data_IF_793554067377
#
_entry.id   IF_793554067377
#
_cell.length_a   1.000
_cell.length_b   1.000
_cell.length_c   1.000
_cell.angle_alpha   90.00
_cell.angle_beta   90.00
_cell.angle_gamma   90.00
#
_symmetry.space_group_name_H-M   'P 1'
#
loop_
_entity.id
_entity.type
_entity.pdbx_description
1 polymer ?
#
# COMPACT_ATOMS: atom_id res chain seq x y z
N UNK A 1 -6.04 22.08 -5.53
CA UNK A 1 -4.99 21.16 -5.40
C UNK A 1 -5.08 19.84 -4.71
N UNK A 2 -5.06 18.56 -5.76
CA UNK A 2 -5.09 17.52 -5.35
C UNK A 2 -3.83 17.14 -4.74
N UNK A 3 -3.61 16.73 -3.46
CA UNK A 3 -2.26 15.48 -3.66
C UNK A 3 -2.50 13.86 -2.81
N UNK A 4 -1.92 13.31 -3.47
CA UNK A 4 -2.72 11.88 -3.73
C UNK A 4 -1.48 10.92 -3.23
N UNK A 5 -0.87 10.89 -1.85
CA UNK A 5 0.29 9.84 -1.69
C UNK A 5 -0.26 8.38 -1.29
N UNK A 6 0.62 7.61 -2.32
CA UNK A 6 0.67 6.28 -2.08
C UNK A 6 1.55 5.80 -1.14
N UNK A 7 0.29 5.20 0.40
CA UNK A 7 1.32 4.56 1.42
C UNK A 7 0.86 3.40 0.94
N UNK A 8 1.98 2.08 0.95
CA UNK A 8 1.49 0.76 0.21
C UNK A 8 2.01 0.13 1.07
N UNK A 9 1.88 -1.24 1.04
CA UNK A 9 2.46 -2.26 1.93
C UNK A 9 2.62 -3.38 0.66
N UNK A 10 3.93 -3.77 0.34
CA UNK A 10 4.06 -4.58 -0.48
C UNK A 10 4.44 -6.40 0.10
N UNK A 11 3.81 -7.43 -0.10
CA UNK A 11 4.83 -8.84 0.32
C UNK A 11 5.82 -9.08 0.85
N UNK A 12 6.47 -9.35 1.29
CA UNK A 12 7.88 -9.96 1.33
C UNK A 12 8.12 -11.12 0.38
N UNK A 13 6.93 -11.74 1.07
CA UNK A 13 6.86 -13.25 -0.39
C UNK A 13 5.28 -13.29 -0.82
N UNK A 14 4.91 -12.67 -2.04
CA UNK A 14 4.19 -12.51 -3.09
C UNK A 14 3.96 -14.49 -2.80
N UNK A 15 2.51 -14.55 -3.44
CA UNK A 15 2.01 -15.54 -4.12
C UNK A 15 2.15 -15.53 -5.58
N UNK A 16 2.72 -16.32 -6.05
CA UNK A 16 2.74 -16.54 -7.95
C UNK A 16 1.99 -17.08 -8.56
N UNK A 17 0.74 -16.05 -9.05
CA UNK A 17 -0.06 -16.76 -9.47
C UNK A 17 -0.15 -17.46 -10.71
N UNK A 18 1.23 -17.74 -11.68
CA UNK A 18 1.73 -17.94 -11.95
C UNK A 18 1.94 -17.46 -13.80
N UNK A 19 0.71 -16.31 -13.36
CA UNK A 19 0.87 -15.32 -14.70
C UNK A 19 1.92 -13.59 -14.51
N UNK A 20 2.27 -13.44 -13.31
CA UNK A 20 2.98 -12.14 -13.40
C UNK A 20 3.51 -12.44 -11.90
N UNK A 21 5.05 -12.59 -11.89
CA UNK A 21 5.88 -12.30 -10.92
C UNK A 21 5.94 -11.39 -10.61
N UNK A 22 5.65 -11.12 -9.18
CA UNK A 22 5.61 -9.60 -8.82
C UNK A 22 7.20 -9.17 -8.25
N UNK A 23 8.26 -9.79 -8.14
CA UNK A 23 9.67 -10.00 -8.03
C UNK A 23 9.99 -10.72 -8.93
N UNK A 24 10.57 -9.81 -10.21
CA UNK A 24 11.03 -11.09 -11.04
C UNK A 24 12.76 -11.16 -10.98
N UNK A 25 13.52 -10.07 -10.60
CA UNK A 25 14.67 -10.37 -10.42
C UNK A 25 15.11 -11.81 -10.22
N UNK A 26 14.94 -12.11 -8.78
CA UNK A 26 15.20 -13.12 -7.99
C UNK A 26 14.76 -14.02 -7.23
N UNK A 27 14.64 -15.68 -7.64
CA UNK A 27 13.59 -16.33 -6.51
C UNK A 27 13.37 -15.92 -5.09
N UNK A 28 12.19 -15.91 -4.64
CA UNK A 28 12.04 -15.28 -3.33
C UNK A 28 12.63 -15.27 -2.19
N UNK A 29 12.79 -14.35 -0.94
CA UNK A 29 12.56 -13.20 -1.50
C UNK A 29 13.44 -12.34 -2.60
N UNK A 30 12.71 -10.98 -2.84
CA UNK A 30 13.70 -10.20 -3.67
C UNK A 30 13.68 -8.52 -2.21
N UNK A 31 14.81 -9.21 -1.37
CA UNK A 31 15.26 -7.58 -0.47
C UNK A 31 15.61 -6.78 -0.59
N UNK A 32 16.32 -6.54 -2.12
CA UNK A 32 16.29 -5.83 -2.89
C UNK A 32 15.10 -4.54 -3.04
N UNK A 33 14.56 -5.33 -4.12
CA UNK A 33 12.99 -4.48 -4.09
C UNK A 33 11.71 -4.61 -2.93
N UNK A 34 12.60 -5.36 -1.73
CA UNK A 34 10.95 -5.06 -0.86
C UNK A 34 11.70 -4.30 0.05
N UNK A 35 13.12 -4.02 0.37
CA UNK A 35 13.84 -3.13 1.02
C UNK A 35 13.43 -1.36 0.47
N UNK A 36 13.79 -1.60 -0.50
CA UNK A 36 12.77 -0.02 -1.36
C UNK A 36 11.84 0.09 -0.87
N UNK A 37 10.39 -0.62 -0.92
CA UNK A 37 9.07 -0.61 -0.35
C UNK A 37 9.29 -0.04 0.98
N UNK A 38 9.77 -0.89 1.68
CA UNK A 38 9.72 -0.56 3.22
C UNK A 38 10.35 0.47 3.71
N UNK A 39 11.20 1.13 3.32
CA UNK A 39 11.76 2.07 2.96
C UNK A 39 11.00 3.44 2.96
N UNK A 40 10.22 3.31 1.92
CA UNK A 40 9.12 3.94 2.06
C UNK A 40 8.38 4.61 3.30
N UNK A 41 7.35 3.07 3.94
CA UNK A 41 6.92 3.56 5.27
C UNK A 41 7.96 3.51 6.36
N UNK A 42 8.95 3.00 6.38
CA UNK A 42 9.80 3.63 7.62
C UNK A 42 10.00 4.50 7.61
N UNK A 43 10.48 5.30 6.70
CA UNK A 43 11.32 6.50 6.68
C UNK A 43 10.77 7.73 5.69
N UNK A 44 10.33 7.76 4.21
CA UNK A 44 9.93 8.24 3.19
C UNK A 44 8.51 8.85 3.56
N UNK A 45 7.73 8.32 4.66
CA UNK A 45 6.44 9.04 4.00
C UNK A 45 6.32 9.71 5.94
N UNK A 46 7.25 9.76 6.77
CA UNK A 46 7.55 10.10 7.71
C UNK A 46 7.89 12.10 7.01
N UNK A 47 8.84 11.70 6.37
CA UNK A 47 9.61 12.88 5.56
C UNK A 47 8.49 14.28 4.62
N UNK A 48 7.96 12.95 3.94
CA UNK A 48 6.69 13.75 3.73
C UNK A 48 5.90 14.45 4.37
N UNK A 49 5.21 13.60 5.44
CA UNK A 49 4.21 13.78 6.39
C UNK A 49 4.89 15.49 6.81
N UNK A 50 6.18 15.78 7.69
CA UNK A 50 6.74 16.95 7.65
C UNK A 50 6.64 17.73 6.70
N UNK A 51 6.39 18.07 5.87
CA UNK A 51 6.77 18.85 4.72
C UNK A 51 5.07 19.12 4.50
N UNK A 52 4.23 18.34 4.59
CA UNK A 52 3.10 18.62 4.38
C UNK A 52 2.44 19.60 5.72
N UNK A 53 2.91 18.92 6.42
CA UNK A 53 2.76 19.38 7.95
C UNK A 53 3.39 21.08 8.18
N UNK A 54 4.15 21.41 7.75
CA UNK A 54 4.89 22.85 7.22
C UNK A 54 3.92 23.76 6.21
N UNK A 55 3.49 23.34 5.63
CA UNK A 55 2.31 23.81 4.39
C UNK A 55 0.71 24.01 5.03
N UNK A 56 0.20 23.42 5.78
CA UNK A 56 -0.83 22.73 6.49
C UNK A 56 -1.96 22.06 5.47
N UNK A 57 -0.97 21.14 4.57
CA UNK A 57 -1.97 20.34 3.17
C UNK A 57 -1.98 19.21 3.99
N UNK A 58 -3.68 19.06 3.69
CA UNK A 58 -4.37 17.82 4.21
C UNK A 58 -4.21 17.03 2.77
N UNK A 59 -4.33 15.79 2.72
CA UNK A 59 -3.90 14.58 1.79
C UNK A 59 -5.26 13.83 1.61
N UNK A 60 -5.19 13.10 -0.17
CA UNK A 60 -5.98 12.10 0.19
C UNK A 60 -5.30 10.58 -0.03
N UNK A 61 -5.19 9.67 0.71
CA UNK A 61 -3.93 8.75 0.82
C UNK A 61 -4.76 7.49 -0.04
N UNK A 62 -4.00 7.33 -1.04
CA UNK A 62 -4.09 5.95 -1.76
C UNK A 62 -3.28 5.06 -0.81
N UNK A 63 -4.18 3.77 -0.46
CA UNK A 63 -3.74 2.77 0.63
C UNK A 63 -3.95 1.36 0.12
N UNK A 64 -3.09 0.74 0.29
CA UNK A 64 -2.76 -0.77 0.57
C UNK A 64 -2.67 -1.38 1.74
N UNK A 65 -2.97 -0.72 3.01
CA UNK A 65 -2.86 -0.85 4.04
C UNK A 65 -3.59 -2.00 4.50
N UNK A 66 -2.32 -2.94 4.80
CA UNK A 66 -3.47 -3.81 6.08
C UNK A 66 -3.52 -3.47 7.51
N UNK A 67 -4.30 -3.55 8.20
CA UNK A 67 -3.80 -3.32 9.61
C UNK A 67 -3.14 -4.48 10.36
N UNK A 68 -2.38 -3.84 10.60
CA UNK A 68 -1.10 -4.36 11.64
C UNK A 68 0.07 -3.92 11.13
N UNK A 69 0.82 -3.89 10.14
CA UNK A 69 2.22 -3.86 9.70
C UNK A 69 3.05 -2.74 9.87
N UNK A 70 1.96 -1.28 9.97
CA UNK A 70 2.69 -0.28 10.51
C UNK A 70 0.89 0.71 11.06
N UNK A 71 1.02 0.78 12.55
CA UNK A 71 0.05 0.99 13.08
C UNK A 71 0.16 3.02 13.46
N UNK A 72 1.51 2.94 13.65
CA UNK A 72 1.88 4.12 13.64
C UNK A 72 1.38 5.24 12.69
N UNK A 73 1.82 4.72 11.35
CA UNK A 73 1.48 5.40 10.31
C UNK A 73 -0.38 6.03 9.95
N UNK A 74 -1.09 4.57 10.21
CA UNK A 74 -2.61 4.56 10.34
C UNK A 74 -2.91 6.25 11.52
N UNK A 75 -2.52 5.93 12.64
CA UNK A 75 -2.51 6.98 13.47
C UNK A 75 -2.17 8.35 13.13
N UNK A 76 -1.25 8.19 12.63
CA UNK A 76 -0.42 9.64 12.23
C UNK A 76 -1.38 10.00 10.90
N UNK A 77 -1.75 9.55 10.04
CA UNK A 77 -2.73 9.94 8.95
C UNK A 77 -4.22 10.36 9.43
N UNK A 78 -4.64 9.67 10.57
CA UNK A 78 -6.00 9.78 10.96
C UNK A 78 -5.90 11.25 12.18
N UNK A 79 -4.32 11.32 12.97
CA UNK A 79 -4.29 12.72 13.36
C UNK A 79 -4.24 13.86 12.50
N UNK A 80 -4.22 13.77 11.38
CA UNK A 80 -3.36 14.92 10.24
C UNK A 80 -5.36 14.64 9.72
N UNK A 81 -6.18 14.39 10.09
CA UNK A 81 -7.72 14.60 9.28
C UNK A 81 -7.38 14.49 7.84
N UNK A 82 -6.25 13.03 7.51
CA UNK A 82 -6.66 12.90 6.03
C UNK A 82 -7.51 12.01 5.51
N UNK A 83 -7.73 11.94 4.45
CA UNK A 83 -8.55 11.03 3.63
C UNK A 83 -7.82 9.94 3.13
N UNK A 84 -9.28 9.09 3.12
CA UNK A 84 -8.26 7.57 2.46
C UNK A 84 -9.36 7.46 1.20
N UNK A 85 -8.25 6.22 0.39
CA UNK A 85 -8.93 6.06 -0.93
C UNK A 85 -8.31 4.79 -1.01
N UNK A 86 -9.04 3.39 -0.95
CA UNK A 86 -8.74 2.18 -0.80
C UNK A 86 -8.09 1.35 -2.39
N UNK A 87 -6.91 0.83 -2.04
CA UNK A 87 -6.68 1.07 -3.54
C UNK A 87 -6.12 -0.93 -3.66
N UNK A 88 -6.83 -1.60 -2.92
CA UNK A 88 -7.10 -3.04 -2.66
C UNK A 88 -6.37 -3.32 -1.85
N UNK A 89 -5.84 -4.56 -1.33
CA UNK A 89 -5.32 -5.58 -0.38
C UNK A 89 -3.77 -5.30 -0.65
N UNK A 90 -3.38 -5.60 -1.81
CA UNK A 90 -1.67 -5.70 -1.90
C UNK A 90 -1.62 -5.47 -3.68
N UNK A 91 -0.16 -4.72 -4.07
CA UNK A 91 0.17 -4.27 -5.09
C UNK A 91 0.82 -5.56 -6.01
N UNK A 92 1.29 -6.45 -4.82
CA UNK A 92 1.55 -8.24 -5.30
C UNK A 92 0.64 -8.68 -5.78
N UNK A 93 -0.70 -8.70 -5.97
CA UNK A 93 -1.60 -9.22 -6.26
C UNK A 93 -2.59 -8.58 -7.58
N UNK A 94 -2.51 -9.32 -8.43
CA UNK A 94 -3.21 -8.79 -10.17
C UNK A 94 -4.05 -9.71 -10.46
N UNK A 95 -5.52 -8.51 -10.38
CA UNK A 95 -6.84 -8.52 -10.85
C UNK A 95 -7.12 -9.02 -12.48
N UNK A 96 -6.59 -8.98 -12.86
CA UNK A 96 -6.28 -9.05 -14.48
C UNK A 96 -6.44 -10.52 -14.78
N UNK A 97 -6.63 -11.53 -14.15
CA UNK A 97 -7.01 -13.10 -14.50
C UNK A 97 -8.07 -13.47 -13.26
N UNK A 98 -8.31 -12.61 -12.28
CA UNK A 98 -9.35 -13.10 -11.75
C UNK A 98 -10.96 -13.05 -12.59
N UNK A 99 -11.82 -14.47 -12.20
CA UNK A 99 -12.92 -14.41 -12.52
C UNK A 99 -13.62 -13.09 -11.99
N UNK A 100 -14.78 -12.26 -12.44
CA UNK A 100 -15.54 -11.67 -11.68
C UNK A 100 -16.33 -12.27 -10.25
N UNK A 101 -16.46 -13.67 -10.27
CA UNK A 101 -16.73 -13.88 -8.64
C UNK A 101 -15.25 -14.05 -7.80
N UNK A 102 -14.31 -13.60 -8.28
CA UNK A 102 -12.93 -13.66 -7.82
C UNK A 102 -12.59 -12.64 -7.50
N UNK A 103 -12.89 -11.68 -8.23
CA UNK A 103 -12.75 -9.80 -8.15
C UNK A 103 -14.01 -9.40 -7.05
N UNK A 104 -14.83 -9.91 -7.29
CA UNK A 104 -15.88 -9.61 -6.37
C UNK A 104 -15.70 -9.64 -4.67
N UNK A 105 -15.11 -10.83 -4.37
CA UNK A 105 -14.40 -11.27 -3.24
C UNK A 105 -13.52 -10.56 -3.14
N UNK A 106 -12.51 -10.44 -3.55
CA UNK A 106 -11.41 -9.19 -3.56
C UNK A 106 -11.83 -7.97 -3.08
N UNK A 107 -12.91 -6.99 -3.50
CA UNK A 107 -13.59 -5.95 -3.23
C UNK A 107 -14.37 -6.20 -1.91
N UNK A 108 -14.81 -7.40 -2.24
CA UNK A 108 -15.70 -7.22 -0.78
C UNK A 108 -14.23 -7.44 0.52
N UNK A 109 -13.28 -7.88 0.56
CA UNK A 109 -12.20 -7.97 1.67
C UNK A 109 -11.42 -6.82 1.62
N UNK A 110 -11.60 -6.03 0.44
CA UNK A 110 -10.84 -4.94 0.66
C UNK A 110 -11.52 -3.71 1.18
N UNK A 111 -12.78 -4.52 1.85
CA UNK A 111 -14.00 -3.12 2.19
C UNK A 111 -14.26 -3.62 3.47
N UNK A 112 -13.86 -4.92 4.30
CA UNK A 112 -14.30 -6.20 5.28
C UNK A 112 -12.77 -5.84 6.08
N UNK A 113 -11.21 -5.62 5.64
CA UNK A 113 -10.55 -5.73 6.57
C UNK A 113 -10.03 -3.93 6.67
#
# INVERSE_FOLDING_TARGET
>A
MWIAPNVEHYEYQPEFDGHRNPWPRTPYPDVQQYAYRDYGNRVGFWRMADVLDRHNIRCCVSLTWLPGAFPEIGEAMVQRNWDFMRHGIYNTRYLNHYTEEQEREFYRDTIDT
#
